data_IF_114515034092
#
_entry.id   IF_114515034092
#
_cell.length_a   1.000
_cell.length_b   1.000
_cell.length_c   1.000
_cell.angle_alpha   90.00
_cell.angle_beta   90.00
_cell.angle_gamma   90.00
#
_symmetry.space_group_name_H-M   'P 1'
#
loop_
_entity.id
_entity.type
_entity.pdbx_description
1 polymer ?
#
# COMPACT_ATOMS: atom_id res chain seq x y z
N UNK A 1 -4.24 -8.78 8.96
CA UNK A 1 -3.29 -7.87 8.17
C UNK A 1 -3.07 -6.62 7.22
N UNK A 2 -3.02 -5.43 8.14
CA UNK A 2 -3.35 -4.57 7.08
C UNK A 2 -1.93 -3.74 6.63
N UNK A 3 -1.78 -2.90 5.26
CA UNK A 3 -0.30 -2.40 4.99
C UNK A 3 -0.89 -0.83 4.76
N UNK A 4 -0.07 -0.02 5.19
CA UNK A 4 -0.38 1.25 4.87
C UNK A 4 0.03 2.02 3.77
N UNK A 5 -0.33 2.68 2.89
CA UNK A 5 -0.36 3.38 1.71
C UNK A 5 0.24 5.01 1.81
N UNK A 6 1.48 5.22 1.28
CA UNK A 6 1.67 7.11 1.75
C UNK A 6 2.05 7.40 -0.02
N UNK A 7 1.89 8.85 0.20
CA UNK A 7 2.38 9.66 -0.61
C UNK A 7 3.77 10.40 -0.47
N UNK A 8 4.03 10.31 0.50
CA UNK A 8 5.31 10.72 1.08
C UNK A 8 6.27 9.85 1.06
N UNK A 9 6.33 8.97 0.00
CA UNK A 9 8.00 7.86 -0.35
C UNK A 9 8.94 8.82 -0.59
N UNK A 10 9.25 9.74 -1.02
CA UNK A 10 10.08 10.76 -1.53
C UNK A 10 11.06 11.24 -0.36
N UNK A 11 10.14 11.16 0.79
CA UNK A 11 10.88 12.12 1.99
C UNK A 11 11.37 10.83 3.00
N UNK A 12 11.61 9.28 2.44
CA UNK A 12 11.95 8.28 3.43
C UNK A 12 13.48 8.26 2.78
N UNK A 13 14.18 7.99 3.67
CA UNK A 13 15.40 7.77 4.02
C UNK A 13 16.12 5.97 2.32
N UNK A 14 17.34 6.45 2.20
CA UNK A 14 17.56 5.16 0.79
C UNK A 14 17.41 4.02 1.68
N UNK A 15 17.23 3.28 2.72
CA UNK A 15 17.62 2.14 3.57
C UNK A 15 15.90 1.67 3.46
N UNK A 16 15.09 2.73 4.25
CA UNK A 16 13.50 2.56 4.24
C UNK A 16 13.48 2.62 3.05
N UNK A 17 13.11 3.35 2.06
CA UNK A 17 12.19 3.14 0.69
C UNK A 17 12.57 1.60 -0.41
N UNK A 18 13.67 1.04 0.45
CA UNK A 18 13.06 -0.58 -0.36
C UNK A 18 12.71 -1.56 0.19
N UNK A 19 11.75 -0.67 1.13
CA UNK A 19 10.53 -1.37 1.53
C UNK A 19 9.06 -1.02 1.07
N UNK A 20 8.81 -0.37 0.38
CA UNK A 20 7.99 0.42 -0.48
C UNK A 20 8.05 -0.28 -2.08
N UNK A 21 6.12 -1.22 -2.03
CA UNK A 21 5.55 -1.11 -3.27
C UNK A 21 5.22 -0.12 -4.01
N UNK A 22 5.71 0.53 -5.07
CA UNK A 22 5.30 1.40 -6.00
C UNK A 22 3.79 1.08 -6.46
N UNK A 23 2.67 1.62 -6.48
CA UNK A 23 1.30 1.39 -6.64
C UNK A 23 1.50 2.07 -8.07
N UNK A 24 1.10 1.08 -9.85
CA UNK A 24 1.17 1.22 -11.00
C UNK A 24 0.11 1.47 -11.48
N UNK A 25 -0.87 1.33 -10.81
CA UNK A 25 -2.54 1.27 -11.46
C UNK A 25 -3.21 2.22 -10.43
N UNK A 26 -3.09 3.65 -10.77
CA UNK A 26 -4.06 4.64 -9.49
C UNK A 26 -5.27 4.81 -9.83
N UNK A 27 -5.68 4.25 -10.80
CA UNK A 27 -6.99 4.25 -11.59
C UNK A 27 -7.76 3.76 -10.90
N UNK A 28 -7.48 2.09 -10.90
CA UNK A 28 -7.94 0.92 -9.87
C UNK A 28 -8.07 1.41 -8.69
N UNK A 29 -6.71 1.54 -8.10
CA UNK A 29 -6.88 2.10 -6.70
C UNK A 29 -7.80 3.04 -6.10
N UNK A 30 -8.20 3.72 -7.12
CA UNK A 30 -8.72 5.05 -6.58
C UNK A 30 -8.01 6.78 -6.22
N UNK A 31 -6.77 6.12 -6.91
CA UNK A 31 -5.76 7.24 -6.17
C UNK A 31 -5.37 8.20 -7.12
N UNK A 32 -5.29 9.79 -6.82
CA UNK A 32 -5.15 10.70 -7.28
C UNK A 32 -3.82 11.19 -7.33
N UNK A 33 -2.78 10.60 -6.87
CA UNK A 33 -1.33 10.95 -6.90
C UNK A 33 -0.79 9.88 -6.63
N UNK A 34 0.61 9.49 -7.11
CA UNK A 34 1.78 8.45 -7.00
C UNK A 34 1.99 7.93 -5.09
N UNK A 35 1.96 6.62 -5.23
CA UNK A 35 1.65 6.76 -3.52
C UNK A 35 1.86 4.95 -3.19
N UNK A 36 2.45 4.85 -2.20
CA UNK A 36 3.06 3.51 -2.03
C UNK A 36 2.51 2.70 -1.53
N UNK A 37 2.74 1.37 -1.29
CA UNK A 37 2.47 0.25 -0.15
C UNK A 37 3.96 0.36 0.36
N UNK A 38 3.98 0.39 1.89
CA UNK A 38 4.07 0.28 3.09
C UNK A 38 4.70 -1.30 3.49
N UNK A 39 5.44 -2.33 2.98
CA UNK A 39 5.29 -3.65 3.36
C UNK A 39 6.81 -3.59 4.61
N UNK A 40 7.38 -3.01 5.00
CA UNK A 40 7.91 -2.54 6.01
C UNK A 40 7.41 -2.52 7.46
N UNK A 41 6.29 -2.02 7.43
CA UNK A 41 4.55 -1.84 8.66
C UNK A 41 3.45 -2.34 8.64
N UNK A 42 3.23 -2.94 9.16
CA UNK A 42 2.23 -4.08 9.34
C UNK A 42 1.35 -4.25 10.49
N UNK A 43 0.21 -3.93 10.22
CA UNK A 43 -0.59 -3.85 11.14
C UNK A 43 -1.64 -5.00 11.41
N UNK A 44 -2.02 -5.14 12.90
CA UNK A 44 -3.46 -6.14 13.16
C UNK A 44 -4.56 -5.43 13.32
N UNK A 45 -5.65 -5.53 12.69
CA UNK A 45 -7.06 -4.97 13.75
C UNK A 45 -7.06 -5.64 14.58
N UNK A 46 -7.74 -4.68 15.70
CA UNK A 46 -8.15 -5.32 17.25
C UNK A 46 -9.54 -5.62 16.37
N UNK A 47 -10.70 -6.72 17.09
CA UNK A 47 -11.41 -7.15 16.88
C UNK A 47 -12.87 -6.55 16.88
N UNK A 48 -12.70 -5.42 17.06
CA UNK A 48 -13.86 -4.24 17.87
C UNK A 48 -14.27 -3.37 16.76
N UNK A 49 -13.70 -3.10 15.62
CA UNK A 49 -13.47 -2.09 14.45
C UNK A 49 -14.45 -1.91 13.55
N UNK A 50 -15.27 -1.21 13.07
CA UNK A 50 -16.17 -0.62 12.46
C UNK A 50 -15.94 -1.36 11.01
N UNK A 51 -17.14 -0.82 10.15
CA UNK A 51 -16.70 -1.44 8.70
C UNK A 51 -16.55 -0.82 7.44
N UNK A 52 -14.92 -1.09 7.52
CA UNK A 52 -14.25 -0.92 6.45
C UNK A 52 -14.43 -0.33 5.24
N UNK A 53 -14.64 0.98 4.69
CA UNK A 53 -15.19 1.06 3.32
C UNK A 53 -13.84 0.83 2.33
N UNK A 54 -14.26 -0.22 1.13
CA UNK A 54 -13.38 -0.17 0.22
C UNK A 54 -13.60 0.69 -0.67
N UNK A 55 -12.83 1.25 -1.35
CA UNK A 55 -12.44 2.87 -1.68
C UNK A 55 -12.09 2.35 -3.33
N UNK A 56 -11.42 1.16 -3.56
CA UNK A 56 -10.60 0.56 -4.83
C UNK A 56 -10.18 -0.20 -4.57
N UNK A 57 -9.41 -0.91 -5.56
CA UNK A 57 -8.81 -2.18 -5.60
C UNK A 57 -7.22 -2.39 -6.27
N UNK A 58 -6.79 -3.24 -6.26
CA UNK A 58 -5.35 -3.13 -7.02
C UNK A 58 -5.50 -4.26 -8.53
N UNK A 59 -4.83 -3.58 -9.00
CA UNK A 59 -4.84 -4.21 -10.18
C UNK A 59 -4.18 -5.51 -10.14
N UNK A 60 -4.10 -6.32 -11.02
CA UNK A 60 -3.39 -8.08 -11.07
C UNK A 60 -2.48 -8.02 -11.21
N UNK A 61 -1.16 -6.65 -11.81
CA UNK A 61 -0.16 -6.62 -11.55
C UNK A 61 0.09 -5.98 -10.33
N UNK A 62 -0.69 -5.09 -9.80
CA UNK A 62 0.03 -4.56 -8.34
C UNK A 62 -0.50 -5.72 -7.41
N UNK A 63 -0.89 -6.78 -7.61
CA UNK A 63 -1.23 -7.56 -6.62
C UNK A 63 -0.49 -8.64 -7.01
N UNK A 64 0.45 -8.97 -7.87
CA UNK A 64 1.32 -9.79 -8.28
C UNK A 64 3.16 -8.92 -7.91
N UNK A 65 3.11 -8.02 -8.20
CA UNK A 65 4.21 -7.07 -7.31
C UNK A 65 4.01 -6.71 -6.47
N UNK A 66 3.01 -6.55 -5.14
CA UNK A 66 3.16 -6.34 -4.14
C UNK A 66 3.73 -8.01 -3.10
N UNK A 67 2.88 -9.29 -3.58
CA UNK A 67 3.31 -10.43 -3.23
C UNK A 67 4.27 -10.71 -3.18
N UNK A 68 5.41 -10.04 -4.35
CA UNK A 68 6.80 -10.83 -4.44
C UNK A 68 7.56 -9.88 -3.16
N UNK A 69 7.34 -9.48 -2.15
CA UNK A 69 7.44 -8.17 -1.09
C UNK A 69 6.72 -8.59 0.11
N UNK A 70 6.26 -9.42 0.03
CA UNK A 70 5.35 -9.79 1.28
C UNK A 70 5.65 -11.18 2.09
#
# INVERSE_FOLDING_TARGET
MILPITSKYENKSKAIKKRYYEIKDLDSARLNKKSWVDTGNRFELKSNFNPYRVIGHFSEEDIIGLSKMI
#
